data_IF_770196049909
#
_entry.id   IF_770196049909
#
_cell.length_a   1.000
_cell.length_b   1.000
_cell.length_c   1.000
_cell.angle_alpha   90.00
_cell.angle_beta   90.00
_cell.angle_gamma   90.00
#
_symmetry.space_group_name_H-M   'P 1'
#
loop_
_entity.id
_entity.type
_entity.pdbx_description
1 polymer ?
#
# COMPACT_ATOMS: atom_id res chain seq x y z
N UNK A 1 22.74 -7.67 3.40
CA UNK A 1 21.58 -7.61 2.80
C UNK A 1 21.67 -6.16 2.64
N UNK A 2 21.77 -6.17 0.60
CA UNK A 2 21.69 -4.47 0.87
C UNK A 2 20.29 -4.01 1.12
N UNK A 3 20.08 -3.12 1.55
CA UNK A 3 18.44 -2.43 1.99
C UNK A 3 18.07 -1.74 0.62
N UNK A 4 17.54 -2.45 -0.29
CA UNK A 4 17.17 -1.44 -1.63
C UNK A 4 15.94 -0.89 -1.31
N UNK A 5 16.10 0.44 -0.77
CA UNK A 5 14.85 1.09 -0.46
C UNK A 5 13.98 1.28 -1.85
N UNK A 6 12.99 0.51 -2.35
CA UNK A 6 12.39 0.64 -3.31
C UNK A 6 11.71 1.90 -3.85
N UNK A 7 11.57 2.78 -2.75
CA UNK A 7 10.96 4.06 -2.56
C UNK A 7 11.96 5.32 -2.91
N UNK A 8 13.45 5.08 -2.88
CA UNK A 8 14.53 6.10 -2.58
C UNK A 8 14.25 7.28 -3.73
N UNK A 9 13.72 6.57 -5.32
CA UNK A 9 13.73 8.04 -6.05
C UNK A 9 12.69 8.46 -6.41
N UNK A 10 11.16 8.01 -5.51
CA UNK A 10 9.95 8.90 -5.82
C UNK A 10 10.15 10.51 -5.20
N UNK A 11 9.60 11.60 -5.13
CA UNK A 11 9.03 12.35 -5.26
C UNK A 11 7.73 12.22 -3.67
N UNK A 12 6.63 11.46 -4.45
CA UNK A 12 5.95 10.91 -3.38
C UNK A 12 5.98 10.35 -2.78
N UNK A 13 5.91 10.40 -1.48
CA UNK A 13 5.87 9.59 -0.06
C UNK A 13 5.34 8.11 -0.45
N UNK A 14 6.60 7.24 0.52
CA UNK A 14 6.13 5.67 0.22
C UNK A 14 4.75 5.76 0.33
N UNK A 15 4.00 6.35 1.64
CA UNK A 15 2.37 5.77 2.63
C UNK A 15 1.70 6.16 1.38
N UNK A 16 1.89 7.55 0.23
CA UNK A 16 0.68 7.50 -0.27
C UNK A 16 1.05 6.17 -1.91
N UNK A 17 2.29 5.83 -2.07
CA UNK A 17 2.22 4.69 -2.71
C UNK A 17 1.42 3.57 -2.65
N UNK A 18 2.05 2.93 -1.62
CA UNK A 18 1.26 2.14 -0.49
C UNK A 18 0.01 2.24 -0.59
N UNK A 19 -0.99 3.63 0.18
CA UNK A 19 -2.73 3.43 0.31
C UNK A 19 -3.15 3.47 -1.17
N UNK A 20 -2.16 3.77 -2.03
CA UNK A 20 -2.77 4.08 -3.70
C UNK A 20 -3.07 2.32 -4.11
N UNK A 21 -2.04 1.60 -3.73
CA UNK A 21 -1.91 0.16 -4.59
C UNK A 21 -3.39 -0.54 -3.58
N UNK A 22 -2.39 -0.53 -2.24
CA UNK A 22 -3.56 -1.33 -1.11
C UNK A 22 -5.19 -0.69 -1.18
N UNK A 23 -5.89 0.42 -1.87
CA UNK A 23 -6.84 0.57 -2.33
C UNK A 23 -7.25 -0.23 -2.95
N UNK A 24 -6.32 -0.33 -3.89
CA UNK A 24 -7.14 -1.04 -5.72
C UNK A 24 -6.76 -2.57 -5.46
N UNK A 25 -5.96 -3.08 -4.59
CA UNK A 25 -5.78 -4.56 -4.40
C UNK A 25 -6.78 -4.89 -3.02
N UNK A 26 -7.57 -4.09 -2.13
CA UNK A 26 -8.19 -4.55 -1.69
C UNK A 26 -9.71 -4.59 -1.43
N UNK A 27 -9.71 -3.33 -2.33
CA UNK A 27 -11.42 -2.61 -2.63
C UNK A 27 -11.30 -3.31 -4.48
N UNK A 28 -12.73 -3.80 -5.26
CA UNK A 28 -12.59 -3.44 -6.11
C UNK A 28 -13.36 -2.15 -7.10
N UNK A 29 -11.94 -1.23 -6.91
CA UNK A 29 -12.12 0.11 -7.36
C UNK A 29 -11.44 0.30 -8.82
N UNK A 30 -11.85 1.17 -9.38
CA UNK A 30 -11.66 1.21 -10.71
C UNK A 30 -10.54 2.16 -10.54
N UNK A 31 -9.57 2.69 -10.77
CA UNK A 31 -8.18 3.23 -11.32
C UNK A 31 -8.81 4.49 -10.90
N UNK A 32 -9.83 5.20 -11.77
CA UNK A 32 -10.39 6.45 -11.53
C UNK A 32 -11.20 6.68 -10.34
N UNK A 33 -11.94 5.54 -9.60
CA UNK A 33 -12.30 5.80 -7.96
C UNK A 33 -11.33 5.99 -6.85
N UNK A 34 -10.08 5.64 -7.54
CA UNK A 34 -8.67 5.75 -6.45
C UNK A 34 -8.12 7.21 -7.35
N UNK A 35 -8.17 7.42 -8.03
CA UNK A 35 -7.55 8.86 -8.84
C UNK A 35 -8.48 10.00 -7.71
N UNK A 36 -9.59 10.04 -8.14
CA UNK A 36 -10.78 11.01 -7.53
C UNK A 36 -10.50 10.30 -5.79
N UNK A 37 -10.62 9.44 -4.94
CA UNK A 37 -10.26 9.42 -3.71
C UNK A 37 -8.50 9.93 -3.55
N UNK A 38 -7.92 9.76 -4.18
CA UNK A 38 -6.61 10.91 -3.78
C UNK A 38 -6.15 11.86 -4.10
N UNK A 39 -7.49 12.28 -4.68
CA UNK A 39 -7.14 14.06 -5.08
C UNK A 39 -8.36 14.31 -4.30
N UNK A 40 -9.25 13.75 -3.44
CA UNK A 40 -10.24 14.18 -2.42
C UNK A 40 -9.49 14.73 -1.24
N UNK A 41 -8.36 13.72 -0.93
CA UNK A 41 -7.46 13.94 -0.14
C UNK A 41 -6.07 14.76 -0.73
N UNK A 42 -6.32 16.27 -1.66
CA UNK A 42 -5.29 16.83 -2.01
C UNK A 42 -4.33 16.49 -2.64
N UNK A 43 -4.17 15.32 -3.29
CA UNK A 43 -3.00 14.14 -3.75
C UNK A 43 -3.59 14.15 -5.00
N UNK A 44 -2.40 15.30 -6.18
CA UNK A 44 -2.75 15.09 -7.56
C UNK A 44 -1.95 13.85 -8.38
N UNK A 45 -2.87 12.68 -8.07
CA UNK A 45 -1.52 11.57 -9.32
C UNK A 45 -2.90 10.89 -9.96
N UNK A 46 -2.78 10.38 -11.20
CA UNK A 46 -3.67 10.79 -12.33
C UNK A 46 -3.20 8.70 -12.05
N UNK A 47 -4.28 8.22 -12.74
CA UNK A 47 -4.76 6.78 -12.51
C UNK A 47 -3.43 6.02 -13.43
N UNK A 48 -2.93 6.31 -14.56
CA UNK A 48 -1.72 5.75 -14.84
C UNK A 48 -0.87 5.81 -14.21
N UNK A 49 -0.18 6.43 -13.21
CA UNK A 49 0.67 6.45 -12.04
C UNK A 49 0.25 5.13 -11.22
N UNK A 50 -1.04 5.00 -10.80
CA UNK A 50 -1.57 3.93 -9.95
C UNK A 50 -1.35 2.88 -10.41
N UNK A 51 -1.59 2.70 -11.86
CA UNK A 51 -1.01 1.56 -12.59
C UNK A 51 0.72 1.62 -12.63
N UNK A 52 0.92 1.99 -13.11
CA UNK A 52 2.80 2.25 -13.35
C UNK A 52 3.16 1.62 -11.25
N UNK A 53 2.76 2.17 -10.39
CA UNK A 53 2.93 1.85 -9.42
C UNK A 53 2.21 -0.08 -8.89
N UNK A 54 1.55 -0.40 -9.44
CA UNK A 54 0.96 -1.60 -9.28
C UNK A 54 1.53 -2.81 -10.17
N UNK A 55 2.44 -2.19 -11.51
CA UNK A 55 2.94 -3.13 -12.06
C UNK A 55 4.21 -3.41 -11.50
N UNK A 56 5.05 -2.28 -10.56
CA UNK A 56 5.71 -2.45 -10.25
C UNK A 56 6.08 -2.83 -8.56
N UNK A 57 5.21 -2.60 -7.99
CA UNK A 57 5.26 -3.04 -6.42
C UNK A 57 4.65 -4.01 -6.13
N UNK A 58 3.33 -4.26 -7.03
CA UNK A 58 2.44 -5.66 -7.01
C UNK A 58 2.96 -6.90 -6.41
N UNK A 59 4.82 -7.43 -6.90
CA UNK A 59 4.62 -8.67 -6.22
C UNK A 59 5.21 -8.14 -4.76
N UNK A 60 5.75 -7.07 -4.37
CA UNK A 60 6.34 -6.24 -3.41
C UNK A 60 5.07 -6.49 -1.96
N UNK A 61 4.00 -6.08 -2.65
CA UNK A 61 2.36 -6.03 -1.52
C UNK A 61 2.03 -7.31 -1.43
N UNK A 62 1.91 -8.24 -2.59
CA UNK A 62 1.63 -9.69 -2.16
C UNK A 62 2.40 -10.47 -1.49
N UNK A 63 4.02 -10.15 -1.32
CA UNK A 63 4.71 -11.03 -0.46
C UNK A 63 4.19 -10.63 0.74
N UNK A 64 4.37 -9.30 1.10
CA UNK A 64 4.00 -8.22 2.55
C UNK A 64 2.84 -8.70 3.01
N UNK A 65 1.51 -8.83 2.06
CA UNK A 65 0.10 -9.53 2.80
C UNK A 65 0.12 -10.53 2.91
N UNK A 66 0.77 -11.17 2.23
CA UNK A 66 0.72 -12.97 2.34
C UNK A 66 1.85 -13.24 3.60
N UNK A 67 2.92 -12.56 4.05
CA UNK A 67 3.94 -12.64 5.18
C UNK A 67 2.91 -11.85 6.67
N UNK A 68 1.99 -10.95 6.42
CA UNK A 68 0.99 -10.58 7.44
C UNK A 68 -0.13 -11.56 7.52
N UNK A 69 -0.20 -12.30 6.90
CA UNK A 69 -1.17 -13.54 6.79
C UNK A 69 -0.70 -14.63 7.81
N UNK A 70 0.64 -14.97 7.04
CA UNK A 70 1.45 -16.01 7.65
C UNK A 70 1.89 -16.05 9.07
N UNK A 71 2.25 -14.48 9.75
CA UNK A 71 2.27 -14.50 10.64
C UNK A 71 1.73 -13.84 11.43
N UNK A 72 0.01 -13.69 11.97
CA UNK A 72 0.05 -12.94 12.16
C UNK A 72 0.37 -12.63 13.84
N UNK A 73 0.71 -11.23 14.10
CA UNK A 73 1.06 -10.47 15.24
C UNK A 73 0.54 -11.76 15.84
N UNK A 74 1.31 -12.29 17.02
CA UNK A 74 0.36 -12.94 17.89
C UNK A 74 -0.42 -12.00 18.78
N UNK A 75 -1.32 -11.56 19.14
CA UNK A 75 -2.63 -11.04 19.75
C UNK A 75 -2.59 -11.31 21.35
N UNK A 76 -1.31 -11.66 21.56
CA UNK A 76 -1.47 -11.60 23.16
C UNK A 76 -1.61 -10.50 23.66
N UNK A 77 -3.33 -10.35 24.06
CA UNK A 77 -3.95 -9.18 24.86
C UNK A 77 -3.34 -9.51 26.52
N UNK A 78 -2.67 -8.63 26.74
CA UNK A 78 -2.44 -8.68 28.38
C UNK A 78 -2.76 -8.54 29.26
N UNK A 79 -4.14 -8.89 28.76
CA UNK A 79 -5.41 -8.37 29.74
C UNK A 79 -5.02 -9.11 30.44
N UNK A 80 -4.60 -8.52 31.72
CA UNK A 80 -4.54 -8.24 33.34
C UNK A 80 -5.68 -8.20 34.25
N UNK A 81 -6.77 -8.97 34.58
CA UNK A 81 -7.60 -8.95 34.81
C UNK A 81 -7.40 -8.31 36.46
N UNK A 82 -7.75 -7.16 36.99
CA UNK A 82 -7.10 -6.49 38.34
C UNK A 82 -8.49 -6.54 39.47
#
# INVERSE_FOLDING_TARGET
>A
MKNHNPFRYFKTSPEIIRLAVMMYVRFPLSLRNVEDLLHERGIDISYETVRYWWNKFGPLFAREIRKKRMHPVPNHSNWKWH
#
